data_IF_401653510727
#
_entry.id   IF_401653510727
#
_cell.length_a   1.000
_cell.length_b   1.000
_cell.length_c   1.000
_cell.angle_alpha   90.00
_cell.angle_beta   90.00
_cell.angle_gamma   90.00
#
_symmetry.space_group_name_H-M   'P 1'
#
loop_
_entity.id
_entity.type
_entity.pdbx_description
1 polymer ?
#
# COMPACT_ATOMS: atom_id res chain seq x y z
N UNK A 1 35.33 17.27 -9.09
CA UNK A 1 34.67 17.87 -9.55
C UNK A 1 34.84 18.94 -10.39
N UNK A 2 34.45 17.66 -12.10
CA UNK A 2 34.86 18.73 -13.12
C UNK A 2 33.35 19.80 -13.80
N UNK A 3 34.26 21.24 -13.56
CA UNK A 3 33.35 22.51 -14.51
C UNK A 3 32.75 21.82 -15.97
N UNK A 4 31.67 21.84 -15.80
CA UNK A 4 30.92 22.18 -17.49
C UNK A 4 31.07 22.99 -18.21
N UNK A 5 31.22 22.68 -19.19
CA UNK A 5 31.58 23.93 -20.45
C UNK A 5 30.26 24.36 -20.41
N UNK A 6 30.55 26.10 -20.55
CA UNK A 6 28.73 26.62 -20.87
C UNK A 6 28.88 26.68 -22.61
N UNK A 7 27.68 25.06 -22.82
CA UNK A 7 27.12 25.58 -24.45
C UNK A 7 26.32 26.74 -24.32
N UNK A 8 26.75 26.97 -25.90
CA UNK A 8 26.10 28.38 -25.81
C UNK A 8 23.90 28.08 -26.15
N UNK A 9 23.66 28.76 -26.21
CA UNK A 9 22.20 29.22 -26.48
C UNK A 9 21.08 28.79 -27.38
N UNK A 10 21.92 28.36 -28.60
CA UNK A 10 21.48 27.17 -29.91
C UNK A 10 21.70 25.93 -29.60
N UNK A 11 22.44 25.59 -28.68
CA UNK A 11 22.99 24.45 -28.39
C UNK A 11 21.51 24.13 -26.94
N UNK A 12 21.84 24.39 -26.19
CA UNK A 12 20.77 24.71 -25.32
C UNK A 12 19.29 24.72 -25.84
N UNK A 13 19.08 25.06 -26.81
CA UNK A 13 17.72 25.00 -27.30
C UNK A 13 17.57 23.73 -28.23
N UNK A 14 18.62 23.27 -28.43
CA UNK A 14 18.20 22.06 -29.72
C UNK A 14 18.29 20.84 -28.54
N UNK A 15 18.88 20.32 -27.89
CA UNK A 15 19.20 19.69 -27.10
C UNK A 15 18.14 19.41 -25.85
N UNK A 16 18.16 20.34 -25.92
CA UNK A 16 16.90 20.56 -24.30
C UNK A 16 17.85 20.47 -22.85
N UNK A 17 16.97 20.21 -21.83
CA UNK A 17 17.73 20.14 -20.83
C UNK A 17 17.79 18.47 -20.97
N UNK A 18 18.74 17.64 -20.69
CA UNK A 18 19.29 16.33 -20.00
C UNK A 18 18.51 16.18 -19.08
N UNK A 19 17.83 15.32 -18.44
CA UNK A 19 17.06 14.65 -17.51
C UNK A 19 18.01 14.45 -16.28
N UNK A 20 18.69 14.94 -15.73
CA UNK A 20 19.39 14.87 -14.34
C UNK A 20 18.87 13.75 -13.46
N UNK A 21 19.45 12.94 -13.72
CA UNK A 21 18.91 11.45 -12.92
C UNK A 21 18.66 11.76 -11.45
N UNK A 22 18.71 13.08 -10.80
CA UNK A 22 17.71 13.81 -9.97
C UNK A 22 16.37 14.12 -10.18
N UNK A 23 16.66 14.92 -11.41
CA UNK A 23 15.08 15.73 -11.96
C UNK A 23 13.94 13.83 -11.98
N UNK A 24 15.02 13.07 -12.71
CA UNK A 24 14.24 11.69 -13.03
C UNK A 24 13.66 11.13 -11.76
N UNK A 25 14.30 11.10 -10.45
CA UNK A 25 13.70 10.74 -9.77
C UNK A 25 13.30 11.74 -9.00
N UNK A 26 13.19 12.97 -8.88
CA UNK A 26 12.35 13.80 -8.15
C UNK A 26 10.48 13.94 -8.80
N UNK A 27 10.27 12.79 -10.24
CA UNK A 27 9.38 12.47 -10.76
C UNK A 27 8.46 11.53 -10.49
N UNK A 28 9.04 10.96 -9.55
CA UNK A 28 8.87 9.87 -9.16
C UNK A 28 7.89 9.71 -7.90
N UNK A 29 6.66 8.94 -8.24
CA UNK A 29 5.00 9.21 -7.20
C UNK A 29 5.82 9.04 -5.46
N UNK A 30 5.91 9.85 -4.61
CA UNK A 30 6.24 9.73 -3.55
C UNK A 30 5.60 9.42 -2.04
N UNK A 31 4.20 8.93 -2.63
CA UNK A 31 2.82 8.43 -1.74
C UNK A 31 1.93 7.76 -2.78
N UNK A 32 0.82 7.03 -2.49
CA UNK A 32 -0.31 6.15 -2.67
C UNK A 32 -1.29 6.99 -3.31
N UNK A 33 -1.27 8.52 -3.00
CA UNK A 33 -2.65 9.51 -3.96
C UNK A 33 -1.45 10.03 -4.91
N UNK A 34 -0.34 10.20 -5.31
CA UNK A 34 0.96 10.60 -6.39
C UNK A 34 1.06 9.51 -6.95
N UNK A 35 1.26 8.00 -6.51
CA UNK A 35 1.04 6.90 -7.41
C UNK A 35 -0.36 6.70 -8.49
N UNK A 36 -1.40 7.00 -7.95
CA UNK A 36 -2.81 6.47 -8.22
C UNK A 36 -2.89 7.79 -9.53
N UNK A 37 -2.33 9.11 -9.68
CA UNK A 37 -1.72 10.12 -10.84
C UNK A 37 -1.04 9.62 -11.54
N UNK A 38 0.24 9.47 -11.24
CA UNK A 38 0.99 8.37 -12.01
C UNK A 38 0.43 7.48 -12.86
N UNK A 39 -0.15 6.69 -12.95
CA UNK A 39 -0.72 5.11 -13.21
C UNK A 39 -1.74 6.46 -13.75
N UNK A 40 -3.08 6.43 -13.57
CA UNK A 40 -4.15 7.38 -14.41
C UNK A 40 -3.62 8.31 -15.00
N UNK A 41 -2.55 8.99 -15.50
CA UNK A 41 -2.47 9.92 -16.19
C UNK A 41 -1.20 9.39 -17.34
N UNK A 42 0.02 8.53 -16.92
CA UNK A 42 0.85 7.95 -17.51
C UNK A 42 1.08 6.73 -18.00
N UNK A 43 -0.22 5.88 -17.82
CA UNK A 43 -0.65 4.49 -18.16
C UNK A 43 -2.35 4.73 -18.55
N UNK A 44 -2.57 5.67 -18.64
CA UNK A 44 -4.32 6.31 -19.33
C UNK A 44 -4.60 4.83 -20.30
N UNK A 45 -3.65 4.99 -21.57
CA UNK A 45 -4.25 4.03 -22.31
C UNK A 45 -4.48 2.79 -21.96
N UNK A 46 -3.50 2.31 -21.42
CA UNK A 46 -3.29 0.60 -20.62
C UNK A 46 -4.55 0.76 -19.85
N UNK A 47 -4.79 1.60 -18.94
CA UNK A 47 -6.20 2.00 -18.28
C UNK A 47 -7.47 1.37 -19.15
N UNK A 48 -7.70 2.02 -20.77
CA UNK A 48 -8.73 2.20 -21.82
C UNK A 48 -8.61 0.46 -21.94
N UNK A 49 -7.72 0.41 -22.17
CA UNK A 49 -7.86 -1.13 -23.16
C UNK A 49 -7.88 -2.62 -22.05
N UNK A 50 -7.50 -2.32 -20.69
CA UNK A 50 -7.80 -2.58 -19.85
C UNK A 50 -9.59 -3.03 -19.16
N UNK A 51 -9.99 -1.89 -19.51
CA UNK A 51 -11.66 -1.07 -19.43
C UNK A 51 -12.21 -2.28 -20.43
N UNK A 52 -11.99 -2.07 -21.26
CA UNK A 52 -12.45 -2.51 -22.65
C UNK A 52 -12.46 -3.78 -22.34
N UNK A 53 -11.57 -4.58 -22.42
CA UNK A 53 -11.64 -5.81 -22.02
C UNK A 53 -12.47 -6.54 -20.96
N UNK A 54 -12.67 -6.16 -19.41
CA UNK A 54 -13.47 -5.97 -19.01
C UNK A 54 -14.97 -6.01 -18.89
N UNK A 55 -15.04 -4.64 -20.21
CA UNK A 55 -16.29 -4.40 -20.41
C UNK A 55 -17.27 -5.40 -20.98
N UNK A 56 -16.05 -6.22 -21.86
CA UNK A 56 -16.98 -7.34 -22.76
C UNK A 56 -17.54 -8.78 -22.04
N UNK A 57 -16.43 -8.83 -20.82
CA UNK A 57 -17.29 -9.78 -20.07
C UNK A 57 -18.48 -9.05 -19.34
N UNK A 58 -18.57 -7.65 -18.98
CA UNK A 58 -19.62 -7.29 -18.37
C UNK A 58 -20.77 -7.01 -19.27
N UNK A 59 -20.79 -6.89 -20.45
CA UNK A 59 -22.19 -6.70 -21.45
C UNK A 59 -23.38 -8.01 -21.02
N UNK A 60 -23.10 -9.29 -20.65
CA UNK A 60 -24.70 -9.60 -20.09
C UNK A 60 -25.32 -9.31 -18.89
N UNK A 61 -24.16 -8.62 -17.97
CA UNK A 61 -24.85 -8.25 -16.95
C UNK A 61 -25.58 -6.83 -17.70
N UNK A 62 -24.94 -6.33 -18.01
CA UNK A 62 -25.47 -4.53 -18.83
C UNK A 62 -26.84 -5.14 -19.50
N UNK A 63 -26.69 -6.21 -20.20
CA UNK A 63 -27.93 -6.92 -20.91
C UNK A 63 -28.89 -7.32 -19.94
N UNK A 64 -29.22 -8.04 -18.92
CA UNK A 64 -29.96 -7.93 -17.78
C UNK A 64 -30.58 -6.61 -16.98
N UNK A 65 -29.95 -5.88 -16.69
CA UNK A 65 -30.02 -4.83 -16.39
C UNK A 65 -30.95 -3.87 -17.23
N UNK A 66 -30.78 -3.95 -18.48
CA UNK A 66 -31.82 -3.59 -19.79
C UNK A 66 -32.89 -4.29 -19.59
N UNK A 67 -32.55 -5.48 -19.98
CA UNK A 67 -33.92 -6.17 -19.83
C UNK A 67 -35.08 -6.39 -18.46
N UNK A 68 -34.41 -6.11 -17.47
CA UNK A 68 -35.33 -5.75 -16.55
C UNK A 68 -35.85 -4.53 -16.20
N UNK A 69 -35.47 -3.45 -16.58
CA UNK A 69 -35.54 -2.06 -16.48
C UNK A 69 -36.47 -2.12 -17.64
N UNK A 70 -36.58 -2.71 -18.79
CA UNK A 70 -37.42 -2.27 -19.80
C UNK A 70 -38.87 -3.17 -19.75
N UNK A 71 -38.62 -4.09 -19.18
CA UNK A 71 -39.23 -5.22 -18.60
C UNK A 71 -40.67 -4.69 -17.47
N UNK A 72 -39.88 -4.00 -16.90
CA UNK A 72 -40.62 -2.75 -15.36
C UNK A 72 -41.28 -2.05 -16.24
N UNK A 73 -40.80 -1.00 -16.73
CA UNK A 73 -41.53 0.05 -17.69
C UNK A 73 -42.19 -0.22 -18.52
N UNK A 74 -42.42 -1.26 -19.06
CA UNK A 74 -43.49 -2.02 -20.53
C UNK A 74 -44.67 -2.77 -19.06
N UNK A 75 -44.33 -3.24 -18.17
CA UNK A 75 -45.11 -3.44 -17.19
C UNK A 75 -45.85 -2.24 -16.53
N UNK A 76 -45.29 -1.62 -15.72
CA UNK A 76 -45.72 -0.19 -15.60
C UNK A 76 -46.74 0.78 -16.34
N UNK A 77 -46.28 1.13 -17.46
CA UNK A 77 -47.68 1.34 -18.67
C UNK A 77 -48.34 0.64 -19.24
N UNK A 78 -48.04 -0.88 -18.89
CA UNK A 78 -49.61 -1.65 -18.99
C UNK A 78 -50.82 -1.43 -18.02
N UNK A 79 -49.84 -1.39 -16.59
CA UNK A 79 -51.04 -1.39 -15.49
C UNK A 79 -51.44 0.41 -15.31
N UNK A 80 -53.07 0.02 -15.07
CA UNK A 80 -53.41 1.40 -14.55
C UNK A 80 -52.86 2.32 -13.39
N UNK A 81 -52.03 2.42 -13.18
CA UNK A 81 -51.55 2.68 -12.05
C UNK A 81 -51.95 4.39 -11.74
N UNK A 82 -52.13 5.31 -12.72
CA UNK A 82 -52.59 6.42 -12.91
C UNK A 82 -54.06 6.50 -12.98
N UNK A 83 -54.62 5.84 -13.19
CA UNK A 83 -56.09 5.55 -13.73
C UNK A 83 -57.43 6.06 -12.59
N UNK A 84 -56.83 6.56 -11.64
CA UNK A 84 -58.00 6.95 -10.64
C UNK A 84 -58.77 8.37 -10.89
N UNK A 85 -58.42 9.32 -11.35
CA UNK A 85 -58.29 10.87 -11.68
C UNK A 85 -59.51 11.83 -12.40
N UNK A 86 -60.32 10.65 -12.99
CA UNK A 86 -61.46 11.23 -14.12
C UNK A 86 -62.64 10.45 -13.98
N UNK A 87 -64.02 10.47 -13.63
CA UNK A 87 -65.16 10.00 -13.76
C UNK A 87 -65.33 9.39 -15.22
N UNK A 88 -65.05 7.80 -15.22
CA UNK A 88 -66.22 7.21 -17.11
C UNK A 88 -65.07 5.89 -17.20
N UNK A 89 -64.30 5.32 -16.33
CA UNK A 89 -63.71 4.31 -16.73
C UNK A 89 -64.09 3.16 -16.01
N UNK A 90 -63.98 2.01 -16.46
CA UNK A 90 -64.62 0.16 -15.53
C UNK A 90 -63.60 0.52 -14.47
N UNK A 91 -64.75 -0.42 -13.47
CA UNK A 91 -63.90 -0.76 -12.21
C UNK A 91 -62.97 -1.01 -12.55
N UNK A 92 -61.61 -0.52 -11.95
CA UNK A 92 -60.57 -1.32 -11.94
C UNK A 92 -59.98 -2.41 -10.71
N UNK A 93 -59.44 -3.50 -10.61
CA UNK A 93 -59.54 -3.83 -9.55
C UNK A 93 -58.66 -3.15 -8.36
N UNK A 94 -58.70 -3.62 -6.71
CA UNK A 94 -57.94 -3.20 -6.47
C UNK A 94 -56.16 -2.89 -6.37
N UNK A 95 -55.52 -2.01 -7.23
CA UNK A 95 -54.08 -1.40 -7.07
C UNK A 95 -53.16 -2.03 -5.94
N UNK A 96 -53.52 -1.73 -5.01
CA UNK A 96 -52.34 -1.47 -3.55
C UNK A 96 -51.45 -2.71 -3.67
N UNK A 97 -50.37 -2.15 -3.49
CA UNK A 97 -49.23 -3.36 -3.39
C UNK A 97 -49.13 -3.91 -4.67
N UNK A 98 -49.30 -3.86 -5.92
CA UNK A 98 -48.96 -4.44 -6.87
C UNK A 98 -48.14 -3.53 -7.55
N UNK A 99 -47.77 -2.67 -7.58
CA UNK A 99 -46.54 -1.82 -8.25
C UNK A 99 -45.28 -2.65 -7.42
N UNK A 100 -45.35 -2.96 -5.78
CA UNK A 100 -44.41 -3.67 -5.07
C UNK A 100 -44.20 -5.32 -5.54
N UNK A 101 -45.26 -5.61 -5.73
CA UNK A 101 -45.42 -7.32 -6.31
C UNK A 101 -44.56 -7.19 -7.62
N UNK A 102 -44.58 -6.49 -8.46
CA UNK A 102 -44.09 -6.29 -10.04
C UNK A 102 -42.71 -6.24 -9.58
N UNK A 103 -42.15 -5.49 -8.68
CA UNK A 103 -40.92 -5.06 -7.82
C UNK A 103 -40.69 -6.54 -7.64
N UNK A 104 -40.98 -7.40 -6.88
CA UNK A 104 -40.77 -8.68 -6.05
C UNK A 104 -40.60 -9.93 -7.52
N UNK A 105 -41.54 -9.79 -8.10
CA UNK A 105 -41.76 -10.82 -9.64
C UNK A 105 -40.23 -10.12 -10.44
N UNK A 106 -39.96 -9.08 -10.46
CA UNK A 106 -38.89 -8.64 -11.44
C UNK A 106 -37.57 -9.52 -10.84
N UNK A 107 -37.70 -9.42 -9.26
CA UNK A 107 -36.30 -9.89 -8.45
C UNK A 107 -36.15 -11.55 -8.77
N UNK A 108 -37.76 -12.13 -8.42
CA UNK A 108 -37.44 -13.65 -8.74
C UNK A 108 -37.62 -14.05 -10.00
N UNK A 109 -37.71 -13.35 -11.40
CA UNK A 109 -37.17 -13.84 -12.95
C UNK A 109 -35.85 -13.55 -13.03
N UNK A 110 -35.59 -12.31 -12.86
CA UNK A 110 -33.87 -11.85 -13.23
C UNK A 110 -33.06 -12.44 -12.13
N UNK A 111 -33.50 -12.49 -10.72
CA UNK A 111 -32.24 -12.57 -10.22
C UNK A 111 -31.57 -13.62 -10.16
N UNK A 112 -31.62 -15.10 -11.01
CA UNK A 112 -30.92 -15.95 -11.37
C UNK A 112 -29.75 -15.36 -12.59
N UNK A 113 -30.50 -14.99 -13.17
CA UNK A 113 -29.80 -13.96 -14.41
C UNK A 113 -28.64 -12.93 -13.94
N UNK A 114 -28.64 -12.44 -13.17
CA UNK A 114 -28.06 -11.28 -12.39
C UNK A 114 -26.87 -11.97 -11.94
N UNK A 115 -26.89 -13.02 -10.99
CA UNK A 115 -26.33 -13.74 -10.38
C UNK A 115 -25.60 -14.48 -11.26
N UNK A 116 -25.71 -15.39 -12.64
CA UNK A 116 -25.01 -15.92 -13.63
C UNK A 116 -24.10 -14.86 -14.39
N UNK A 117 -25.03 -14.12 -14.49
CA UNK A 117 -23.69 -12.60 -15.46
C UNK A 117 -23.28 -11.92 -14.52
N UNK A 118 -22.96 -11.88 -13.12
CA UNK A 118 -22.30 -11.60 -12.27
C UNK A 118 -21.21 -12.54 -12.36
N UNK A 119 -21.11 -13.48 -12.17
CA UNK A 119 -20.13 -14.12 -12.20
C UNK A 119 -19.30 -14.53 -13.72
N UNK A 120 -19.56 -13.91 -14.91
CA UNK A 120 -19.59 -13.85 -16.46
C UNK A 120 -18.35 -12.65 -16.08
N UNK A 121 -19.33 -11.69 -15.27
CA UNK A 121 -18.00 -10.27 -15.01
C UNK A 121 -17.11 -10.57 -14.51
N UNK A 122 -17.42 -11.35 -13.35
CA UNK A 122 -16.31 -11.51 -12.55
C UNK A 122 -14.67 -12.55 -13.37
N UNK A 123 -15.08 -12.86 -14.41
CA UNK A 123 -13.85 -13.18 -15.30
C UNK A 123 -13.25 -12.28 -15.61
N UNK A 124 -14.25 -11.09 -16.19
CA UNK A 124 -13.62 -10.04 -16.47
C UNK A 124 -12.65 -9.30 -15.46
N UNK A 125 -13.24 -9.26 -14.35
CA UNK A 125 -12.62 -8.11 -13.13
C UNK A 125 -11.62 -8.80 -12.93
N UNK A 126 -11.24 -10.34 -12.56
CA UNK A 126 -10.20 -11.19 -12.57
C UNK A 126 -9.03 -10.71 -13.54
N UNK A 127 -8.88 -11.15 -14.49
CA UNK A 127 -7.98 -10.14 -15.50
C UNK A 127 -7.52 -8.87 -15.02
N UNK A 128 -8.96 -7.62 -15.45
CA UNK A 128 -7.83 -6.55 -14.84
C UNK A 128 -7.62 -6.38 -13.48
N UNK A 129 -8.41 -6.84 -12.18
CA UNK A 129 -7.75 -7.12 -11.20
C UNK A 129 -5.97 -7.31 -11.72
N UNK A 130 -5.70 -8.53 -11.96
CA UNK A 130 -3.97 -8.88 -11.70
C UNK A 130 -3.49 -7.79 -12.63
N UNK A 131 -3.94 -6.86 -13.74
CA UNK A 131 -3.18 -5.88 -14.65
C UNK A 131 -3.24 -4.77 -13.83
N UNK A 132 -4.31 -4.28 -12.79
CA UNK A 132 -3.79 -2.83 -12.42
C UNK A 132 -3.36 -2.95 -11.34
N UNK A 133 -3.62 -4.15 -10.25
CA UNK A 133 -2.32 -4.62 -9.30
C UNK A 133 -1.09 -5.02 -10.05
N UNK A 134 -0.50 -4.96 -10.59
CA UNK A 134 0.81 -4.67 -11.30
C UNK A 134 1.24 -3.63 -11.61
N UNK A 135 0.40 -2.90 -11.86
CA UNK A 135 0.10 -1.49 -12.96
C UNK A 135 0.90 -0.49 -10.84
N UNK A 136 -0.24 -1.14 -10.07
CA UNK A 136 -0.28 -0.47 -8.14
C UNK A 136 1.87 -0.73 -8.03
N UNK A 137 2.23 -2.19 -8.29
CA UNK A 137 3.41 -2.55 -8.01
C UNK A 137 4.17 -1.91 -9.14
N UNK A 138 3.77 -0.93 -9.95
CA UNK A 138 4.59 -0.50 -10.69
C UNK A 138 5.30 -1.20 -11.40
N UNK A 139 5.06 -2.78 -11.92
CA UNK A 139 5.77 -3.71 -12.73
C UNK A 139 5.45 -3.16 -14.16
N UNK A 140 6.50 -3.86 -15.13
CA UNK A 140 6.03 -3.69 -16.42
C UNK A 140 5.12 -5.08 -17.13
N UNK A 141 3.95 -4.23 -17.79
CA UNK A 141 2.64 -5.34 -18.14
C UNK A 141 2.55 -4.76 -19.79
N UNK A 142 2.22 -5.78 -20.06
CA UNK A 142 1.37 -6.08 -21.26
C UNK A 142 -0.04 -6.63 -21.24
N UNK A 143 -0.92 -5.29 -21.52
CA UNK A 143 -2.12 -5.64 -21.11
C UNK A 143 -3.16 -6.89 -21.22
N UNK A 144 -2.79 -6.86 -22.95
CA UNK A 144 -3.20 -8.38 -22.96
C UNK A 144 -3.02 -9.98 -22.34
N UNK A 145 -1.78 -9.87 -22.75
CA UNK A 145 -1.27 -11.37 -22.03
C UNK A 145 -1.05 -11.44 -20.37
N UNK A 146 -1.15 -10.31 -19.86
CA UNK A 146 -1.26 -9.90 -18.15
C UNK A 146 -2.69 -10.14 -18.17
N UNK A 147 -3.64 -9.96 -18.39
CA UNK A 147 -5.26 -10.04 -18.39
C UNK A 147 -5.71 -11.61 -18.24
N UNK A 148 -5.21 -11.81 -19.89
CA UNK A 148 -5.53 -13.80 -19.58
C UNK A 148 -4.63 -14.04 -18.43
N UNK A 149 -3.25 -14.01 -18.61
CA UNK A 149 -2.97 -14.92 -17.20
C UNK A 149 -3.63 -14.43 -15.80
N UNK A 150 -3.82 -13.17 -15.98
CA UNK A 150 -4.47 -13.15 -14.50
C UNK A 150 -6.09 -13.53 -14.17
N UNK A 151 -7.27 -13.52 -15.48
CA UNK A 151 -7.88 -14.77 -15.19
C UNK A 151 -7.18 -16.43 -14.80
N UNK A 152 -6.29 -16.63 -15.34
CA UNK A 152 -5.90 -18.16 -14.73
C UNK A 152 -5.46 -18.23 -13.28
N UNK A 153 -4.76 -17.26 -13.11
CA UNK A 153 -4.49 -17.16 -11.62
C UNK A 153 -5.40 -16.77 -10.63
N UNK A 154 -6.29 -16.19 -10.34
CA UNK A 154 -7.18 -15.09 -9.51
C UNK A 154 -9.08 -15.85 -10.17
N UNK A 155 -9.20 -16.60 -11.04
CA UNK A 155 -10.87 -16.78 -11.31
C UNK A 155 -11.53 -17.38 -10.12
N UNK A 156 -10.65 -18.38 -9.23
CA UNK A 156 -11.37 -19.12 -8.23
C UNK A 156 -11.78 -18.28 -7.40
N UNK A 157 -11.16 -17.32 -7.02
CA UNK A 157 -11.34 -16.64 -5.51
C UNK A 157 -11.97 -15.71 -6.07
N UNK A 158 -11.94 -14.87 -7.22
CA UNK A 158 -12.87 -13.84 -7.85
C UNK A 158 -14.37 -14.74 -7.68
N UNK A 159 -14.19 -15.58 -8.38
CA UNK A 159 -15.98 -15.88 -8.51
C UNK A 159 -16.71 -16.34 -7.33
N UNK A 160 -15.93 -17.13 -6.55
CA UNK A 160 -16.25 -17.35 -5.12
C UNK A 160 -16.70 -16.13 -4.45
N UNK A 161 -15.82 -15.27 -4.38
CA UNK A 161 -16.32 -13.95 -3.82
C UNK A 161 -17.44 -12.67 -4.94
N UNK A 162 -17.31 -12.91 -5.72
CA UNK A 162 -18.60 -12.48 -6.61
C UNK A 162 -20.21 -13.52 -6.41
N UNK A 163 -20.13 -15.11 -6.40
CA UNK A 163 -21.10 -15.11 -6.03
C UNK A 163 -21.72 -15.08 -4.95
N UNK A 164 -20.48 -15.18 -3.35
CA UNK A 164 -21.05 -14.75 -2.49
C UNK A 164 -21.86 -12.86 -2.21
N UNK A 165 -21.76 -12.26 -3.27
CA UNK A 165 -21.39 -10.82 -2.92
C UNK A 165 -22.89 -10.77 -3.67
N UNK A 166 -23.33 -11.57 -5.26
CA UNK A 166 -24.41 -11.86 -5.75
C UNK A 166 -25.46 -12.46 -4.94
N UNK A 167 -24.98 -13.51 -4.74
CA UNK A 167 -26.46 -14.42 -3.66
C UNK A 167 -26.53 -13.50 -2.80
N UNK A 168 -25.71 -12.35 -1.42
CA UNK A 168 -26.00 -11.71 -0.41
C UNK A 168 -26.77 -10.74 -0.66
N UNK A 169 -26.84 -9.79 -2.02
CA UNK A 169 -27.11 -8.89 -2.54
C UNK A 169 -28.48 -9.12 -2.62
N UNK A 170 -28.66 -10.27 -3.62
CA UNK A 170 -30.17 -10.81 -4.46
C UNK A 170 -31.21 -11.01 -2.85
N UNK A 171 -30.30 -11.46 -1.96
CA UNK A 171 -31.09 -12.06 -0.90
C UNK A 171 -31.35 -10.73 0.00
N UNK A 172 -30.94 -9.85 0.21
CA UNK A 172 -30.78 -8.47 0.73
C UNK A 172 -32.21 -7.27 0.10
N UNK A 173 -31.67 -7.42 -1.21
CA UNK A 173 -32.32 -6.15 -2.07
C UNK A 173 -34.61 -7.16 -2.04
N UNK A 174 -33.83 -8.72 -2.72
CA UNK A 174 -35.45 -9.64 -1.87
C UNK A 174 -36.18 -9.06 -0.50
N UNK A 175 -35.28 -9.20 0.66
CA UNK A 175 -36.05 -8.84 1.93
C UNK A 175 -36.08 -7.56 1.85
N UNK A 176 -35.50 -6.11 1.05
CA UNK A 176 -36.25 -5.22 0.70
C UNK A 176 -37.53 -5.10 0.25
N UNK A 177 -37.40 -5.78 -1.49
CA UNK A 177 -39.01 -5.45 -1.94
C UNK A 177 -40.21 -6.33 -1.05
N UNK A 178 -39.89 -7.39 -0.38
CA UNK A 178 -41.13 -8.23 0.28
C UNK A 178 -41.29 -7.43 1.79
N UNK A 179 -40.42 -6.68 2.29
CA UNK A 179 -40.86 -5.90 3.56
C UNK A 179 -41.84 -4.77 2.99
N UNK A 180 -41.18 -3.53 1.91
CA UNK A 180 -42.02 -2.93 0.65
C UNK A 180 -43.64 -3.13 0.82
N UNK A 181 -43.68 -4.43 0.08
CA UNK A 181 -44.84 -5.41 -0.23
C UNK A 181 -46.02 -5.33 0.83
N UNK A 182 -45.05 -5.89 2.03
CA UNK A 182 -46.06 -6.26 3.43
C UNK A 182 -46.83 -4.73 3.49
N UNK A 183 -45.58 -3.87 3.78
CA UNK A 183 -46.14 -2.87 4.10
C UNK A 183 -47.52 -1.81 3.19
N UNK A 184 -46.96 -1.91 2.09
CA UNK A 184 -48.01 -1.45 0.96
C UNK A 184 -49.29 -2.39 1.02
N UNK A 185 -49.55 -3.34 1.13
CA UNK A 185 -50.95 -4.13 1.57
C UNK A 185 -51.19 -4.16 3.21
N UNK A 186 -50.81 -3.02 4.05
CA UNK A 186 -51.30 -3.29 5.23
C UNK A 186 -51.14 -4.14 5.79
N UNK A 187 -50.59 -5.26 5.67
CA UNK A 187 -50.19 -6.66 6.38
C UNK A 187 -48.80 -6.40 7.15
N UNK A 188 -48.63 -6.78 8.31
CA UNK A 188 -47.51 -6.80 9.12
C UNK A 188 -47.11 -6.14 9.92
N UNK A 189 -46.26 -5.60 11.33
CA UNK A 189 -45.90 -5.01 11.56
C UNK A 189 -44.81 -4.02 11.46
N UNK A 190 -45.58 -2.48 10.83
CA UNK A 190 -44.89 -1.35 10.06
C UNK A 190 -43.51 -1.50 10.80
N UNK A 191 -43.27 -1.17 12.20
CA UNK A 191 -41.96 -0.75 12.57
C UNK A 191 -40.63 -2.21 12.50
N UNK A 192 -41.25 -3.39 12.58
CA UNK A 192 -40.39 -4.29 12.36
C UNK A 192 -40.28 -4.27 10.69
N UNK A 193 -41.23 -3.94 9.89
CA UNK A 193 -40.65 -3.82 8.34
C UNK A 193 -39.53 -2.61 7.69
N UNK A 194 -39.81 -1.67 8.93
CA UNK A 194 -39.02 -0.73 8.51
C UNK A 194 -37.49 -0.89 8.76
N UNK A 195 -37.65 -1.61 10.26
CA UNK A 195 -36.01 -2.11 10.69
C UNK A 195 -35.76 -3.09 10.02
N UNK A 196 -36.44 -3.80 8.55
CA UNK A 196 -35.52 -4.64 8.47
C UNK A 196 -35.25 -4.09 6.77
N UNK A 197 -35.68 -3.47 6.72
CA UNK A 197 -35.51 -2.57 5.13
C UNK A 197 -34.35 -2.17 5.65
N UNK A 198 -34.24 -1.00 6.78
CA UNK A 198 -32.96 0.01 7.06
C UNK A 198 -31.84 -1.04 7.20
N UNK A 199 -31.76 -2.43 8.00
CA UNK A 199 -30.99 -3.29 8.56
C UNK A 199 -30.58 -3.94 6.99
N UNK A 200 -31.18 -4.05 6.30
CA UNK A 200 -31.05 -4.72 4.53
C UNK A 200 -29.62 -3.89 3.77
N UNK A 201 -30.13 -2.42 4.02
CA UNK A 201 -29.04 -1.62 3.04
C UNK A 201 -27.91 -1.05 4.15
N UNK A 202 -27.49 -1.50 5.26
CA UNK A 202 -26.53 -1.40 6.01
C UNK A 202 -25.81 -2.44 5.75
N UNK A 203 -26.56 -3.86 5.58
CA UNK A 203 -25.92 -5.00 5.22
C UNK A 203 -25.46 -5.12 3.84
N UNK A 204 -26.30 -4.33 2.92
CA UNK A 204 -25.75 -4.64 1.61
C UNK A 204 -24.38 -3.47 1.41
N UNK A 205 -24.22 -2.35 2.22
CA UNK A 205 -23.23 -1.58 2.40
C UNK A 205 -21.83 -2.13 2.64
N UNK A 206 -21.96 -2.99 3.91
CA UNK A 206 -21.31 -3.80 4.28
C UNK A 206 -20.91 -4.96 3.74
N UNK A 207 -21.64 -5.79 2.93
CA UNK A 207 -20.81 -6.72 2.57
C UNK A 207 -20.71 -6.55 0.80
N UNK A 208 -20.73 -5.13 0.43
CA UNK A 208 -20.29 -4.33 -0.92
C UNK A 208 -18.42 -3.93 -0.65
N UNK A 209 -18.27 -3.33 0.98
CA UNK A 209 -16.91 -3.17 1.18
C UNK A 209 -16.57 -4.46 1.46
N UNK A 210 -17.25 -5.82 2.45
CA UNK A 210 -16.63 -7.03 2.07
C UNK A 210 -15.81 -6.98 0.65
N UNK A 211 -16.55 -7.55 0.23
CA UNK A 211 -16.75 -8.06 -1.65
C UNK A 211 -15.35 -7.45 -2.28
N UNK A 212 -15.74 -5.94 -1.38
CA UNK A 212 -13.78 -5.01 -2.45
C UNK A 212 -13.05 -5.62 -2.18
N UNK A 213 -12.76 -5.65 -0.47
CA UNK A 213 -11.70 -6.33 0.34
C UNK A 213 -11.42 -7.86 -0.13
N UNK A 214 -12.40 -8.78 -0.41
CA UNK A 214 -12.18 -9.87 -1.09
C UNK A 214 -11.23 -10.04 -2.63
N UNK A 215 -11.82 -8.68 -3.16
CA UNK A 215 -11.23 -8.75 -4.30
C UNK A 215 -9.35 -8.44 -4.51
N UNK A 216 -9.06 -7.61 -3.07
CA UNK A 216 -8.01 -6.80 -3.30
C UNK A 216 -7.18 -7.84 -2.13
N UNK A 217 -7.47 -8.64 -1.31
CA UNK A 217 -7.10 -9.61 -0.42
C UNK A 217 -6.64 -11.20 -1.76
N UNK A 218 -8.09 -11.11 -2.31
CA UNK A 218 -7.83 -12.77 -2.83
C UNK A 218 -6.61 -12.80 -4.51
N UNK A 219 -6.74 -11.28 -4.66
CA UNK A 219 -5.62 -11.02 -5.76
C UNK A 219 -4.43 -10.52 -5.11
N UNK A 220 -4.31 -10.58 -4.12
CA UNK A 220 -2.45 -10.32 -3.62
C UNK A 220 -1.90 -11.41 -2.65
N UNK A 221 -3.35 -12.13 -1.89
CA UNK A 221 -2.66 -13.22 -1.09
C UNK A 221 -3.41 -14.34 -1.24
N UNK A 222 -2.83 -15.78 -0.87
CA UNK A 222 -3.29 -17.19 -1.76
C UNK A 222 -4.15 -17.51 -0.14
N UNK A 223 -5.43 -16.94 0.09
CA UNK A 223 -6.03 -17.37 1.31
C UNK A 223 -7.32 -18.70 0.56
N UNK A 224 -7.77 -18.82 1.74
CA UNK A 224 -9.31 -19.83 1.83
C UNK A 224 -9.88 -19.04 1.81
N UNK A 225 -11.24 -19.46 1.25
CA UNK A 225 -12.77 -18.95 0.83
C UNK A 225 -13.17 -18.15 2.47
N UNK A 226 -13.08 -19.18 3.45
CA UNK A 226 -13.74 -18.62 5.12
C UNK A 226 -12.62 -17.71 5.11
N UNK A 227 -11.66 -17.98 4.90
CA UNK A 227 -10.07 -17.29 5.78
C UNK A 227 -10.41 -15.93 4.88
N UNK A 228 -10.86 -15.62 3.81
CA UNK A 228 -10.94 -14.51 3.00
C UNK A 228 -12.27 -13.76 3.24
N UNK A 229 -12.86 -14.08 3.43
CA UNK A 229 -14.25 -14.29 4.51
C UNK A 229 -14.43 -13.27 5.38
N UNK A 230 -13.57 -13.89 6.66
CA UNK A 230 -13.21 -13.40 7.57
C UNK A 230 -12.27 -11.85 7.69
N UNK A 231 -11.59 -12.32 6.98
CA UNK A 231 -10.14 -11.24 7.24
C UNK A 231 -11.47 -9.77 6.41
N UNK A 232 -11.87 -9.73 5.20
CA UNK A 232 -12.66 -9.13 4.72
C UNK A 232 -13.46 -8.37 5.35
N UNK A 233 -14.78 -9.21 6.25
CA UNK A 233 -15.43 -8.90 7.33
C UNK A 233 -14.26 -7.46 8.66
N UNK A 234 -13.30 -8.12 8.66
CA UNK A 234 -12.53 -7.58 9.84
C UNK A 234 -12.04 -6.20 9.17
N UNK A 235 -11.70 -5.90 7.74
CA UNK A 235 -11.11 -4.98 7.06
C UNK A 235 -12.22 -3.76 7.05
N UNK A 236 -13.52 -4.49 6.73
CA UNK A 236 -14.72 -3.51 6.56
C UNK A 236 -15.23 -2.77 7.54
N UNK A 237 -14.74 -3.14 8.58
CA UNK A 237 -14.68 -2.26 9.90
C UNK A 237 -13.93 -1.63 10.59
N UNK A 238 -12.72 -2.61 10.43
CA UNK A 238 -11.52 -1.74 11.18
C UNK A 238 -10.85 -0.37 10.19
N UNK A 239 -11.12 -0.33 8.97
CA UNK A 239 -10.86 0.85 7.98
C UNK A 239 -12.31 1.68 7.67
N UNK A 240 -12.89 1.92 8.59
CA UNK A 240 -14.67 1.94 8.23
C UNK A 240 -15.06 3.63 7.60
N UNK A 241 -14.24 4.20 8.47
CA UNK A 241 -14.16 5.83 7.75
C UNK A 241 -13.61 5.97 6.30
N UNK A 242 -11.77 5.13 6.66
CA UNK A 242 -11.25 5.01 5.25
C UNK A 242 -12.12 4.28 4.09
N UNK A 243 -12.93 3.25 4.08
CA UNK A 243 -13.87 2.44 3.42
C UNK A 243 -14.77 3.60 2.62
N UNK A 244 -16.07 4.46 3.61
CA UNK A 244 -16.55 4.92 3.20
C UNK A 244 -16.09 5.99 2.21
N UNK A 245 -15.15 6.84 2.74
CA UNK A 245 -14.35 7.90 1.69
C UNK A 245 -13.94 7.35 0.26
N UNK A 246 -13.32 5.91 0.13
CA UNK A 246 -12.71 5.19 -1.22
C UNK A 246 -13.65 4.65 -1.84
N UNK A 247 -14.53 4.41 -1.33
CA UNK A 247 -15.86 3.82 -1.72
C UNK A 247 -16.64 4.70 -2.58
N UNK A 248 -16.46 6.01 -1.81
CA UNK A 248 -17.66 7.18 -2.48
C UNK A 248 -16.63 7.79 -3.42
N UNK A 249 -15.22 7.27 -3.33
CA UNK A 249 -14.25 8.53 -4.65
C UNK A 249 -14.51 6.90 -5.88
N UNK A 250 -14.69 6.10 -5.80
CA UNK A 250 -14.51 4.89 -6.39
C UNK A 250 -16.01 4.90 -6.99
N UNK A 251 -16.95 5.02 -6.58
CA UNK A 251 -18.39 5.37 -6.98
C UNK A 251 -18.32 6.22 -8.24
N UNK A 252 -17.44 7.59 -8.19
CA UNK A 252 -18.09 8.85 -9.09
C UNK A 252 -18.71 8.27 -9.95
N UNK A 253 -18.18 7.02 -11.36
CA UNK A 253 -18.71 6.81 -12.50
C UNK A 253 -20.40 6.91 -12.54
N UNK A 254 -20.56 5.80 -11.35
CA UNK A 254 -21.73 5.28 -11.13
C UNK A 254 -22.74 6.51 -10.22
N UNK A 255 -22.04 6.96 -9.53
CA UNK A 255 -22.58 8.25 -8.69
C UNK A 255 -23.30 9.55 -10.25
N UNK A 256 -22.34 9.47 -10.91
CA UNK A 256 -22.89 10.36 -12.32
C UNK A 256 -23.83 9.76 -12.90
N UNK A 257 -24.07 8.34 -13.31
CA UNK A 257 -25.27 7.82 -13.89
C UNK A 257 -26.43 7.73 -13.09
N UNK A 258 -26.50 7.93 -11.82
CA UNK A 258 -27.51 7.76 -10.71
C UNK A 258 -27.84 9.75 -10.93
N UNK A 259 -27.29 10.17 -10.79
CA UNK A 259 -27.87 12.17 -11.49
C UNK A 259 -28.34 12.35 -12.80
N UNK A 260 -28.60 11.57 -13.25
CA UNK A 260 -29.49 11.50 -14.54
C UNK A 260 -29.34 12.72 -15.44
N UNK A 261 -30.10 12.64 -16.96
CA UNK A 261 -29.85 13.87 -17.66
C UNK A 261 -28.38 13.90 -18.56
N UNK A 262 -27.86 15.03 -18.22
CA UNK A 262 -26.68 15.47 -18.84
C UNK A 262 -25.39 14.75 -18.23
N UNK A 263 -25.28 14.47 -16.61
CA UNK A 263 -24.61 13.94 -15.84
C UNK A 263 -24.23 12.18 -16.01
N UNK A 264 -25.92 11.83 -16.32
CA UNK A 264 -25.67 10.64 -16.96
C UNK A 264 -25.42 9.98 -18.21
N UNK A 265 -25.25 10.71 -19.39
CA UNK A 265 -24.61 10.98 -20.21
C UNK A 265 -22.74 10.74 -20.28
N UNK A 266 -22.00 11.96 -19.31
CA UNK A 266 -21.10 11.54 -18.84
C UNK A 266 -20.57 10.52 -18.28
N UNK A 267 -20.81 9.86 -16.99
CA UNK A 267 -21.48 8.64 -15.89
C UNK A 267 -20.97 7.27 -17.25
N UNK A 268 -21.47 7.19 -18.03
CA UNK A 268 -21.94 6.02 -19.44
C UNK A 268 -20.24 6.49 -20.44
N UNK A 269 -19.87 7.33 -20.52
CA UNK A 269 -18.85 7.69 -21.32
C UNK A 269 -17.67 7.30 -20.40
N UNK A 270 -17.58 8.16 -19.60
CA UNK A 270 -16.87 7.44 -18.52
C UNK A 270 -16.28 6.01 -18.24
N UNK A 271 -17.77 5.20 -17.87
CA UNK A 271 -17.57 3.75 -17.82
C UNK A 271 -17.32 3.05 -19.29
N UNK A 272 -17.80 3.55 -20.01
CA UNK A 272 -17.02 3.11 -20.97
C UNK A 272 -15.72 2.82 -21.14
N UNK A 273 -15.44 4.28 -21.51
CA UNK A 273 -13.97 4.51 -21.62
C UNK A 273 -13.04 3.69 -20.31
N UNK A 274 -12.94 3.80 -19.53
CA UNK A 274 -12.02 3.44 -18.35
C UNK A 274 -12.89 3.29 -17.27
N UNK A 275 -14.08 3.69 -16.66
CA UNK A 275 -14.72 3.74 -15.53
C UNK A 275 -14.33 2.49 -14.69
N UNK A 276 -14.85 1.17 -14.83
CA UNK A 276 -14.41 -0.05 -14.53
C UNK A 276 -13.02 -0.14 -14.11
N UNK A 277 -11.86 0.33 -14.89
CA UNK A 277 -10.42 0.02 -14.55
C UNK A 277 -10.24 0.77 -13.58
N UNK A 278 -10.78 2.57 -13.44
CA UNK A 278 -10.80 3.25 -12.56
C UNK A 278 -11.24 2.83 -10.82
N UNK A 279 -12.26 2.15 -10.94
CA UNK A 279 -13.10 2.16 -10.05
C UNK A 279 -11.72 1.05 -9.21
N UNK A 280 -11.50 -0.19 -10.00
CA UNK A 280 -10.50 -0.74 -9.69
C UNK A 280 -9.16 -0.20 -8.98
N UNK A 281 -8.39 0.59 -9.71
CA UNK A 281 -7.01 1.18 -9.42
C UNK A 281 -7.41 2.12 -8.28
N UNK A 282 -8.53 2.80 -8.02
CA UNK A 282 -8.92 3.50 -6.74
C UNK A 282 -8.89 2.64 -5.47
N UNK A 283 -9.75 1.24 -5.53
CA UNK A 283 -9.89 0.33 -4.41
C UNK A 283 -8.22 -0.34 -4.57
N UNK A 284 -7.82 -0.40 -5.12
CA UNK A 284 -6.09 -1.50 -4.95
C UNK A 284 -5.25 -1.00 -4.61
N UNK A 285 -5.30 0.44 -5.02
CA UNK A 285 -4.45 1.38 -4.75
C UNK A 285 -4.52 1.86 -3.41
N UNK A 286 -5.19 1.65 -2.87
CA UNK A 286 -6.01 1.99 -1.44
C UNK A 286 -6.31 0.80 -0.92
N UNK A 287 -6.13 -0.57 -1.19
CA UNK A 287 -6.10 -1.41 -0.39
C UNK A 287 -4.66 -1.91 -0.63
N UNK A 288 -3.59 -1.47 -1.14
CA UNK A 288 -1.78 -1.58 -1.23
C UNK A 288 -1.38 -1.06 -0.06
N UNK A 289 -2.02 0.68 0.59
CA UNK A 289 -1.70 0.98 1.64
C UNK A 289 -2.11 0.33 2.93
N UNK A 290 -2.99 -0.41 2.82
CA UNK A 290 -3.47 -0.94 3.79
C UNK A 290 -2.73 -2.05 4.12
N UNK A 291 -2.52 -2.96 3.02
CA UNK A 291 -1.41 -4.28 3.15
C UNK A 291 -0.19 -3.45 3.66
N UNK A 292 0.24 -2.78 2.83
CA UNK A 292 1.58 -2.29 4.01
C UNK A 292 1.71 -1.90 5.19
N UNK A 293 0.43 -0.76 5.35
CA UNK A 293 0.24 -0.63 6.71
C UNK A 293 0.08 -1.90 8.23
N UNK A 294 -0.72 -2.74 7.63
CA UNK A 294 -1.42 -3.73 8.45
C UNK A 294 -0.54 -5.12 8.75
N UNK A 295 0.06 -5.95 7.27
CA UNK A 295 0.25 -7.03 7.06
C UNK A 295 2.02 -7.02 6.12
N UNK A 296 2.58 -6.48 5.55
CA UNK A 296 4.05 -6.25 4.86
C UNK A 296 4.58 -5.66 6.21
N UNK A 297 4.46 -4.82 6.75
CA UNK A 297 5.22 -3.97 7.76
C UNK A 297 5.56 -5.05 9.02
N UNK A 298 4.47 -6.15 9.25
CA UNK A 298 4.87 -6.80 10.26
C UNK A 298 5.67 -8.20 9.86
N UNK A 299 5.73 -8.70 8.42
CA UNK A 299 5.88 -9.47 7.74
C UNK A 299 7.87 -9.85 7.23
N UNK A 300 8.30 -10.53 8.37
CA UNK A 300 9.71 -11.03 7.96
C UNK A 300 9.86 -10.97 6.61
N UNK A 301 11.02 -9.98 5.80
CA UNK A 301 11.44 -9.76 4.13
C UNK A 301 10.14 -9.61 3.55
N UNK A 302 8.52 -8.63 4.40
CA UNK A 302 8.03 -7.87 3.66
C UNK A 302 8.58 -6.72 2.79
N UNK A 303 8.09 -6.87 1.72
CA UNK A 303 8.08 -5.69 0.90
C UNK A 303 7.21 -4.40 0.85
N UNK A 304 7.47 -3.39 1.55
CA UNK A 304 6.39 -2.37 1.98
C UNK A 304 6.63 -1.17 0.95
N UNK A 305 5.74 -0.37 0.30
CA UNK A 305 5.79 0.37 -0.15
C UNK A 305 6.44 -0.12 -1.73
N UNK A 306 6.29 -0.74 -2.05
CA UNK A 306 5.76 -1.24 -3.65
C UNK A 306 5.22 0.21 -4.48
N UNK A 307 6.30 0.48 -5.47
CA UNK A 307 6.14 1.57 -6.53
C UNK A 307 5.70 3.26 -5.79
N UNK A 308 6.48 3.47 -4.80
CA UNK A 308 6.50 4.61 -4.04
C UNK A 308 8.32 5.06 -3.75
N UNK A 309 8.46 6.03 -4.20
CA UNK A 309 9.97 6.47 -4.23
C UNK A 309 9.75 7.08 -3.01
N UNK A 310 11.07 7.10 -1.94
CA UNK A 310 11.57 8.21 -1.04
C UNK A 310 12.11 9.53 -2.15
N UNK A 311 11.53 11.04 -2.05
CA UNK A 311 12.00 11.73 -2.68
C UNK A 311 13.37 12.33 -1.86
N UNK A 312 14.32 12.27 -2.59
CA UNK A 312 15.50 12.94 -2.19
C UNK A 312 15.27 14.38 -2.26
N UNK A 313 15.39 14.93 -1.20
CA UNK A 313 15.16 16.51 -1.71
C UNK A 313 16.34 17.06 -1.92
N UNK A 314 15.84 17.96 -2.98
CA UNK A 314 17.05 19.21 -3.41
C UNK A 314 17.88 19.47 -2.16
N UNK A 315 18.94 19.21 -2.13
CA UNK A 315 19.19 19.46 -0.39
C UNK A 315 18.88 18.29 0.63
N UNK A 316 19.83 16.45 0.42
CA UNK A 316 20.75 16.20 1.35
C UNK A 316 19.87 15.63 2.13
N UNK A 317 18.73 15.18 2.66
CA UNK A 317 18.09 14.14 3.52
C UNK A 317 17.70 12.71 3.43
N UNK A 318 19.08 12.18 3.63
CA UNK A 318 18.89 11.06 3.11
C UNK A 318 17.57 10.36 4.13
N UNK A 319 17.22 8.98 3.69
CA UNK A 319 16.19 7.96 4.38
C UNK A 319 16.40 8.38 5.46
N UNK A 320 15.51 7.70 7.06
CA UNK A 320 15.37 7.40 8.37
C UNK A 320 16.54 6.92 8.34
N UNK A 321 15.95 5.09 7.28
CA UNK A 321 17.08 4.19 7.93
C UNK A 321 18.19 4.11 6.81
N UNK A 322 18.72 5.30 5.86
CA UNK A 322 20.18 5.80 5.46
C UNK A 322 20.66 6.10 6.89
N UNK A 323 20.25 7.20 7.37
CA UNK A 323 20.53 7.99 8.87
C UNK A 323 20.92 6.77 9.93
N UNK A 324 20.18 5.91 9.92
CA UNK A 324 20.30 5.26 11.08
C UNK A 324 21.39 4.24 10.24
N UNK A 325 21.57 4.11 9.11
CA UNK A 325 22.93 2.94 8.50
C UNK A 325 24.00 4.21 8.91
N UNK A 326 23.85 5.07 8.10
CA UNK A 326 25.14 6.14 8.30
C UNK A 326 25.44 6.17 9.67
N UNK A 327 24.81 6.82 10.85
CA UNK A 327 25.11 6.85 12.24
C UNK A 327 25.55 5.50 12.67
N UNK A 328 24.79 4.08 12.46
CA UNK A 328 25.38 2.96 12.70
C UNK A 328 26.85 2.72 12.14
N UNK A 329 27.45 3.32 11.05
CA UNK A 329 28.07 3.28 9.79
C UNK A 329 29.45 4.33 10.51
N UNK A 330 28.88 5.68 11.09
CA UNK A 330 29.41 6.34 11.87
C UNK A 330 29.90 5.62 13.27
N UNK A 331 29.20 5.31 14.15
CA UNK A 331 29.38 4.55 15.08
C UNK A 331 30.08 3.21 14.89
N UNK A 332 30.26 2.43 13.79
CA UNK A 332 31.25 1.38 13.38
C UNK A 332 32.75 1.78 13.15
N UNK A 333 32.56 3.30 12.36
CA UNK A 333 33.71 3.90 11.99
C UNK A 333 34.61 4.44 13.49
N UNK A 334 33.83 4.82 14.56
CA UNK A 334 34.10 5.30 15.44
C UNK A 334 35.10 4.56 16.79
N UNK A 335 34.74 3.43 16.37
CA UNK A 335 35.62 2.46 16.89
C UNK A 335 36.99 1.67 16.47
N UNK A 336 37.88 2.54 17.57
CA UNK A 336 39.58 2.08 17.25
C UNK A 336 39.67 0.51 17.25
N UNK A 337 40.15 0.09 15.90
CA UNK A 337 40.79 -1.07 15.54
C UNK A 337 42.07 -1.20 16.62
N UNK A 338 42.21 -2.11 16.92
CA UNK A 338 43.79 -2.54 17.83
C UNK A 338 44.35 -3.13 16.64
N UNK A 339 44.07 -3.53 15.86
CA UNK A 339 45.35 -3.98 14.70
C UNK A 339 45.59 -2.78 14.01
N UNK A 340 44.82 -1.95 13.85
CA UNK A 340 45.23 -0.31 13.08
C UNK A 340 45.70 0.35 14.09
N UNK A 341 46.10 0.15 15.19
CA UNK A 341 46.03 1.33 16.49
C UNK A 341 47.65 1.33 16.92
N UNK A 342 48.64 -0.22 16.62
CA UNK A 342 49.48 -0.36 16.86
C UNK A 342 50.33 -1.05 15.62
N UNK A 343 51.68 -0.72 16.15
CA UNK A 343 52.75 -1.14 15.10
C UNK A 343 52.77 -2.58 15.47
N UNK A 344 52.76 -3.36 13.83
CA UNK A 344 52.91 -5.04 13.92
C UNK A 344 54.41 -5.11 13.59
N UNK A 345 54.63 -6.23 13.72
CA UNK A 345 56.02 -6.54 13.09
C UNK A 345 55.49 -6.94 11.60
N UNK A 346 56.65 -6.88 10.70
CA UNK A 346 56.09 -7.91 9.60
C UNK A 346 56.96 -9.49 9.93
N UNK A 347 56.42 -9.94 8.79
CA UNK A 347 56.30 -11.56 9.37
C UNK A 347 57.67 -12.03 8.24
N UNK A 348 58.95 -11.16 8.45
CA UNK A 348 60.04 -11.50 7.47
C UNK A 348 61.35 -11.59 8.02
N UNK A 349 61.53 -11.77 9.62
CA UNK A 349 62.22 -12.51 10.79
C UNK A 349 62.30 -14.22 10.64
N UNK A 350 63.21 -14.74 10.66
CA UNK A 350 63.38 -16.25 11.09
C UNK A 350 63.18 -16.67 12.49
N UNK A 351 62.62 -15.99 13.22
CA UNK A 351 61.70 -16.69 14.37
C UNK A 351 60.69 -17.64 14.46
N UNK A 352 60.75 -18.73 14.57
CA UNK A 352 59.88 -19.68 14.16
C UNK A 352 59.50 -20.65 16.41
N UNK A 353 58.32 -20.31 16.26
CA UNK A 353 57.76 -21.23 17.33
C UNK A 353 58.10 -22.27 17.17
N UNK A 354 58.63 -23.04 18.49
CA UNK A 354 59.04 -24.46 18.76
C UNK A 354 58.02 -25.41 18.65
N UNK A 355 58.41 -26.17 17.81
CA UNK A 355 57.07 -27.10 17.13
C UNK A 355 57.56 -28.15 18.25
N UNK A 356 56.23 -29.22 18.88
CA UNK A 356 56.36 -29.90 19.89
C UNK A 356 56.47 -31.34 19.28
N UNK A 357 57.40 -32.10 19.25
CA UNK A 357 57.29 -33.60 19.08
C UNK A 357 56.15 -34.47 19.38
N UNK A 358 56.09 -35.49 18.85
CA UNK A 358 54.63 -36.00 18.91
C UNK A 358 54.71 -36.98 19.88
N UNK A 359 56.17 -37.11 20.83
CA UNK A 359 56.28 -37.56 22.00
C UNK A 359 57.47 -36.42 22.96
N UNK A 360 55.92 -35.40 23.73
CA UNK A 360 57.05 -34.13 24.38
C UNK A 360 57.25 -34.22 25.61
N UNK A 361 58.28 -33.97 26.90
CA UNK A 361 58.78 -33.90 27.55
C UNK A 361 58.49 -32.75 28.91
N UNK A 362 58.75 -32.47 30.07
CA UNK A 362 58.80 -30.90 30.49
C UNK A 362 59.50 -30.01 30.05
N UNK A 363 60.75 -30.45 29.52
CA UNK A 363 61.70 -29.80 28.87
C UNK A 363 61.40 -29.15 27.76
N UNK A 364 60.93 -29.99 26.86
CA UNK A 364 60.14 -29.39 25.38
C UNK A 364 58.82 -28.61 25.57
N UNK A 365 58.31 -28.59 27.02
CA UNK A 365 57.00 -27.49 27.24
C UNK A 365 57.81 -26.38 27.38
N UNK A 366 58.91 -26.51 28.30
CA UNK A 366 59.50 -25.46 28.64
C UNK A 366 59.98 -24.52 27.65
N UNK A 367 60.70 -25.08 26.21
CA UNK A 367 61.22 -24.92 25.35
C UNK A 367 59.84 -23.73 24.68
N UNK A 368 59.26 -24.56 23.93
CA UNK A 368 57.64 -24.04 23.51
C UNK A 368 57.66 -22.80 23.78
N UNK A 369 57.52 -22.65 25.79
CA UNK A 369 57.03 -21.19 26.09
C UNK A 369 58.05 -20.13 26.13
N UNK A 370 59.05 -20.61 26.09
CA UNK A 370 60.69 -19.65 25.92
C UNK A 370 60.66 -18.99 24.75
N UNK A 371 60.18 -20.01 23.59
CA UNK A 371 60.36 -19.65 22.11
C UNK A 371 59.09 -18.86 22.00
N UNK A 372 57.42 -18.84 22.53
CA UNK A 372 56.62 -17.59 22.32
C UNK A 372 56.85 -16.61 23.41
N UNK A 373 57.39 -16.72 24.39
CA UNK A 373 58.00 -15.20 25.20
C UNK A 373 58.92 -14.66 24.38
N UNK A 374 59.60 -15.20 23.68
CA UNK A 374 60.73 -14.47 23.00
C UNK A 374 60.24 -13.88 21.95
N UNK A 375 58.99 -14.21 21.49
CA UNK A 375 58.26 -13.76 20.33
C UNK A 375 57.36 -12.41 20.86
N UNK A 376 57.01 -13.17 22.12
CA UNK A 376 55.91 -11.87 22.34
C UNK A 376 56.81 -10.15 22.80
N UNK A 377 57.78 -11.06 23.28
CA UNK A 377 58.61 -10.18 23.72
C UNK A 377 59.87 -8.56 22.81
N UNK A 378 59.78 -9.65 21.73
CA UNK A 378 60.03 -8.86 20.15
C UNK A 378 59.04 -8.59 19.83
N UNK A 379 57.51 -8.44 19.44
CA UNK A 379 56.50 -7.81 18.80
C UNK A 379 56.42 -6.65 19.79
N UNK A 380 56.32 -6.83 21.72
CA UNK A 380 55.83 -5.56 22.29
C UNK A 380 57.52 -4.37 22.10
N UNK A 381 58.70 -4.93 22.01
CA UNK A 381 60.08 -4.21 21.67
C UNK A 381 59.85 -3.81 20.52
N UNK A 382 59.71 -4.03 19.38
CA UNK A 382 59.20 -3.53 17.87
C UNK A 382 57.61 -2.44 18.06
N UNK A 383 56.50 -2.72 18.49
CA UNK A 383 55.71 -2.12 19.02
C UNK A 383 56.13 -0.72 19.80
N UNK A 384 56.66 -1.06 20.82
CA UNK A 384 57.02 0.03 21.28
C UNK A 384 57.95 1.30 20.45
N UNK A 385 59.42 0.85 19.78
CA UNK A 385 60.21 1.48 18.70
C UNK A 385 59.46 2.25 17.92
N UNK A 386 58.41 1.43 17.05
CA UNK A 386 57.93 2.23 16.21
C UNK A 386 56.55 2.72 16.62
N UNK A 387 56.12 3.13 17.62
CA UNK A 387 55.24 3.70 17.90
C UNK A 387 54.81 5.11 18.04
N UNK A 388 55.68 6.03 17.54
CA UNK A 388 55.75 7.09 16.93
C UNK A 388 56.30 7.01 15.45
N UNK A 389 55.50 5.99 14.60
CA UNK A 389 55.74 6.28 13.14
C UNK A 389 54.16 7.04 13.08
N UNK A 390 54.82 8.05 12.06
CA UNK A 390 53.95 8.78 11.21
C UNK A 390 52.58 8.20 11.39
N UNK A 391 52.56 6.77 10.47
CA UNK A 391 50.88 6.16 10.16
C UNK A 391 50.25 6.20 11.33
N UNK A 392 50.64 5.42 12.63
CA UNK A 392 49.94 5.38 13.84
C UNK A 392 49.57 6.57 14.48
N UNK A 393 50.72 7.41 14.67
CA UNK A 393 50.29 8.59 14.83
C UNK A 393 48.96 9.75 14.81
N UNK A 394 49.43 9.32 13.73
CA UNK A 394 47.77 9.78 12.57
C UNK A 394 47.00 9.62 12.20
N UNK A 395 46.43 8.27 12.49
CA UNK A 395 45.24 7.37 12.60
C UNK A 395 44.88 7.29 14.10
N UNK A 396 45.80 7.26 15.73
CA UNK A 396 45.40 7.33 16.60
C UNK A 396 44.67 8.86 17.01
N UNK A 397 45.74 9.64 16.54
CA UNK A 397 45.04 11.07 16.96
C UNK A 397 43.79 11.21 16.03
N UNK A 398 43.28 10.73 14.95
CA UNK A 398 42.10 10.79 14.85
C UNK A 398 40.73 10.38 15.67
N UNK A 399 40.93 9.93 16.73
CA UNK A 399 40.34 9.28 17.79
C UNK A 399 40.08 10.02 18.70
N UNK A 400 41.70 10.52 19.20
CA UNK A 400 41.82 11.33 20.52
C UNK A 400 41.58 12.53 20.25
N UNK A 401 41.67 13.50 19.49
CA UNK A 401 40.90 14.55 19.01
C UNK A 401 39.32 15.35 19.43
N UNK A 402 38.36 13.59 19.08
CA UNK A 402 37.13 14.02 19.13
C UNK A 402 36.56 13.93 20.84
N UNK A 403 37.65 12.80 21.67
CA UNK A 403 37.35 13.27 23.36
C UNK A 403 37.74 13.83 23.55
N UNK A 404 38.94 14.32 23.22
CA UNK A 404 39.33 15.92 24.01
C UNK A 404 38.31 17.37 23.48
N UNK A 405 37.75 17.27 22.29
CA UNK A 405 36.29 18.40 22.48
C UNK A 405 35.14 18.19 23.43
N UNK A 406 34.71 16.39 23.70
CA UNK A 406 34.08 16.46 24.77
C UNK A 406 34.70 16.89 26.02
N UNK A 407 35.74 16.38 26.51
CA UNK A 407 36.00 16.50 27.41
C UNK A 407 36.38 18.22 28.25
N UNK A 408 36.73 19.03 27.28
CA UNK A 408 36.98 20.03 27.16
C UNK A 408 35.52 21.16 26.93
N UNK A 409 34.66 20.33 26.50
CA UNK A 409 32.82 20.96 26.65
C UNK A 409 32.48 20.73 28.07
N UNK A 410 32.83 19.44 28.52
CA UNK A 410 32.23 19.10 30.07
C UNK A 410 32.73 20.11 30.98
N UNK A 411 34.46 20.36 30.97
CA UNK A 411 34.93 21.41 31.68
C UNK A 411 34.76 22.94 31.74
N UNK A 412 34.32 22.80 30.44
CA UNK A 412 34.05 24.22 30.65
C UNK A 412 32.04 24.51 30.91
N UNK A 413 31.54 23.96 31.29
CA UNK A 413 30.18 22.87 31.45
C UNK A 413 30.11 22.94 33.14
N UNK A 414 31.30 22.20 33.69
CA UNK A 414 31.58 22.62 35.29
C UNK A 414 32.22 23.80 35.67
N UNK A 415 33.22 24.91 35.23
CA UNK A 415 33.26 26.21 35.08
C UNK A 415 31.98 26.81 35.46
N UNK A 416 31.15 27.13 34.31
CA UNK A 416 29.93 27.71 33.99
C UNK A 416 29.00 27.46 35.36
N UNK A 417 28.96 26.38 36.41
CA UNK A 417 27.91 25.85 36.59
C UNK A 417 28.46 26.34 38.68
N UNK A 418 29.91 26.69 38.19
CA UNK A 418 31.18 27.04 39.74
C UNK A 418 30.45 28.43 39.73
N UNK A 419 30.79 29.01 38.49
CA UNK A 419 30.13 30.43 38.33
C UNK A 419 28.97 30.96 38.92
N UNK A 420 28.52 30.25 38.51
CA UNK A 420 26.73 30.66 38.86
C UNK A 420 26.54 30.21 40.20
N UNK A 421 27.22 29.52 40.78
CA UNK A 421 27.02 29.05 42.64
C UNK A 421 27.61 30.02 43.26
N UNK A 422 28.92 30.55 42.69
CA UNK A 422 29.06 31.47 43.33
C UNK A 422 28.17 33.17 43.14
N UNK A 423 28.34 33.23 42.47
CA UNK A 423 27.08 34.42 42.13
C UNK A 423 25.77 34.16 42.88
N UNK A 424 25.60 33.13 43.12
CA UNK A 424 24.53 32.98 43.66
C UNK A 424 24.55 32.84 45.73
N UNK A 425 25.64 32.82 45.86
CA UNK A 425 26.32 33.01 47.36
C UNK A 425 26.54 34.67 47.56
N UNK A 426 26.86 35.39 46.99
CA UNK A 426 27.29 36.68 47.41
C UNK A 426 26.15 37.15 46.73
N UNK A 427 24.89 36.94 46.54
CA UNK A 427 23.40 37.93 46.03
C UNK A 427 22.94 37.50 47.41
N UNK A 428 23.06 36.84 48.51
CA UNK A 428 21.91 36.42 49.55
C UNK A 428 21.50 37.36 50.76
N UNK A 429 22.39 38.15 50.77
CA UNK A 429 23.04 39.02 52.23
C UNK A 429 22.50 40.37 52.25
N UNK A 430 22.08 41.17 51.57
CA UNK A 430 21.35 42.45 51.23
C UNK A 430 20.00 42.47 50.85
N UNK A 431 19.18 42.14 51.44
CA UNK A 431 17.81 42.35 51.61
C UNK A 431 16.67 41.64 53.24
N UNK A 432 16.95 41.86 54.49
CA UNK A 432 16.03 41.40 55.38
C UNK A 432 16.10 43.19 56.17
#
# INVERSE_FOLDING_TARGET
MAQGEKKGFIARMLEGKERDEEYARSTLPSNRWALFWDIFKGRFSKLVIVNLLMLLFCIPLVAVFIFRYTWLNVMGSSYPFSGGLLVGFPAYPNMVGVPEQLVISSQLTFGLFLIVAALIAAIGISGGMYVIRNMVWTEGIFVANDFWRGIKINIGIVLESTLFYSIALWLFTFSINWSEWILAVGEGNSVLMTISIAISYIAIAVVTIMYLWMLSMGGSYKLKFFQLLKNSFLMAFGLIFQNVFFVIIMAIPLLLVLLGSFFQMIGIIILILFGLSYMLLVWLDYSQWAFDKFFESKREGGKVNRGIYAKVGKGGAQSKAVQEYQANLEAAMSVKSDLSSRPIKPITDDLKVYELPDSFSREDLKKLRESKEIIAEDTQKYAEEHKNDEKYVTYNAQFDKPKEEEETKGKKGKKDKKAKADEKEAGGKDEQ
#
